data_IF_146102658953
#
_entry.id   IF_146102658953
#
_cell.length_a   1.000
_cell.length_b   1.000
_cell.length_c   1.000
_cell.angle_alpha   90.00
_cell.angle_beta   90.00
_cell.angle_gamma   90.00
#
_symmetry.space_group_name_H-M   'P 1'
#
loop_
_entity.id
_entity.type
_entity.pdbx_description
1 polymer ?
#
# COMPACT_ATOMS: atom_id res chain seq x y z
N UNK A 1 -31.01 14.70 -12.04
CA UNK A 1 -29.98 13.75 -13.08
C UNK A 1 -29.72 12.58 -12.09
N UNK A 2 -30.17 11.46 -12.50
CA UNK A 2 -30.38 10.42 -11.39
C UNK A 2 -29.34 9.11 -12.25
N UNK A 3 -28.38 9.53 -10.65
CA UNK A 3 -27.67 8.14 -10.77
C UNK A 3 -26.76 7.19 -11.74
N UNK A 4 -25.58 7.96 -12.15
CA UNK A 4 -24.23 7.17 -12.23
C UNK A 4 -24.10 6.09 -11.26
N UNK A 5 -24.29 5.07 -11.94
CA UNK A 5 -23.59 3.66 -11.28
C UNK A 5 -22.26 3.82 -10.75
N UNK A 6 -21.62 3.54 -9.76
CA UNK A 6 -20.40 3.34 -9.86
C UNK A 6 -20.39 1.66 -10.80
N UNK A 7 -19.22 1.54 -11.31
CA UNK A 7 -18.59 1.14 -11.90
C UNK A 7 -17.99 -0.47 -11.31
N UNK A 8 -18.06 0.33 -10.05
CA UNK A 8 -18.30 -0.64 -8.95
C UNK A 8 -19.17 -1.92 -8.42
N UNK A 9 -20.15 -1.22 -8.99
CA UNK A 9 -21.99 -1.48 -8.18
C UNK A 9 -22.15 -2.73 -9.35
N UNK A 10 -21.34 -2.81 -10.28
CA UNK A 10 -21.66 -3.88 -11.35
C UNK A 10 -20.27 -5.04 -10.83
N UNK A 11 -19.14 -4.77 -10.11
CA UNK A 11 -18.91 -6.03 -9.25
C UNK A 11 -19.04 -6.48 -8.07
N UNK A 12 -20.57 -5.77 -8.05
CA UNK A 12 -21.25 -6.05 -6.72
C UNK A 12 -22.35 -7.76 -6.79
N UNK A 13 -22.52 -8.89 -6.07
CA UNK A 13 -22.59 -10.12 -6.55
C UNK A 13 -24.77 -9.57 -6.37
N UNK A 14 -24.78 -10.08 -7.44
CA UNK A 14 -26.44 -9.49 -8.00
C UNK A 14 -27.32 -10.21 -6.46
N UNK A 15 -28.11 -9.68 -6.29
CA UNK A 15 -29.42 -9.91 -4.90
C UNK A 15 -29.74 -11.24 -5.28
N UNK A 16 -29.82 -12.33 -4.28
CA UNK A 16 -30.14 -13.49 -4.31
C UNK A 16 -31.40 -13.47 -5.19
N UNK A 17 -31.68 -13.79 -6.19
CA UNK A 17 -33.06 -14.50 -7.34
C UNK A 17 -33.69 -14.92 -6.36
N UNK A 18 -34.72 -14.84 -5.95
CA UNK A 18 -35.83 -15.55 -5.23
C UNK A 18 -36.28 -16.37 -6.36
N UNK A 19 -35.49 -17.48 -6.94
CA UNK A 19 -35.62 -18.53 -7.85
C UNK A 19 -34.48 -19.52 -8.33
N UNK A 20 -34.91 -20.81 -7.31
CA UNK A 20 -34.43 -21.77 -7.29
C UNK A 20 -35.05 -22.27 -8.83
N UNK A 21 -33.92 -22.71 -9.50
CA UNK A 21 -33.99 -23.83 -10.45
C UNK A 21 -33.07 -23.39 -11.79
N UNK A 22 -31.85 -23.67 -11.83
CA UNK A 22 -31.09 -24.81 -12.85
C UNK A 22 -29.37 -25.48 -12.93
N UNK A 23 -29.15 -25.84 -12.82
CA UNK A 23 -27.56 -26.28 -13.00
C UNK A 23 -27.25 -26.47 -14.20
N UNK A 24 -26.88 -25.33 -15.11
CA UNK A 24 -25.84 -25.18 -16.44
C UNK A 24 -24.35 -25.24 -15.82
N UNK A 25 -23.85 -26.57 -16.28
CA UNK A 25 -22.35 -26.62 -16.35
C UNK A 25 -21.89 -26.36 -17.27
N UNK A 26 -20.31 -25.41 -17.19
CA UNK A 26 -19.85 -25.25 -18.01
C UNK A 26 -18.58 -25.67 -18.70
N UNK A 27 -17.81 -26.20 -19.24
CA UNK A 27 -16.67 -26.41 -19.30
C UNK A 27 -15.42 -26.20 -18.77
N UNK A 28 -14.54 -26.64 -18.85
CA UNK A 28 -12.95 -26.92 -18.19
C UNK A 28 -12.37 -26.17 -19.65
N UNK A 29 -11.68 -25.48 -19.14
CA UNK A 29 -10.85 -24.33 -20.22
C UNK A 29 -9.43 -24.47 -19.45
N UNK A 30 -8.73 -26.01 -18.80
CA UNK A 30 -7.50 -25.64 -18.60
C UNK A 30 -6.29 -24.91 -19.73
N UNK A 31 -5.34 -24.10 -19.44
CA UNK A 31 -3.64 -24.50 -20.37
C UNK A 31 -4.07 -23.55 -21.21
N UNK A 32 -2.83 -22.76 -20.98
CA UNK A 32 -2.23 -22.36 -21.64
C UNK A 32 -1.11 -21.61 -20.98
N UNK A 33 0.09 -22.51 -20.80
CA UNK A 33 1.17 -22.49 -20.08
C UNK A 33 2.41 -21.53 -19.97
N UNK A 34 2.67 -19.97 -19.49
CA UNK A 34 3.92 -19.81 -20.36
C UNK A 34 5.19 -19.64 -19.42
N UNK A 35 6.30 -20.41 -20.25
CA UNK A 35 7.58 -20.41 -19.28
C UNK A 35 7.88 -18.97 -18.93
N UNK A 36 8.65 -19.54 -17.82
CA UNK A 36 9.75 -18.90 -17.09
C UNK A 36 10.50 -17.66 -17.48
N UNK A 37 11.14 -16.75 -16.42
CA UNK A 37 11.96 -16.03 -16.48
C UNK A 37 11.92 -15.80 -14.98
N UNK A 38 12.39 -16.91 -14.48
CA UNK A 38 12.65 -16.78 -12.93
C UNK A 38 14.11 -15.31 -12.48
N UNK A 39 13.59 -14.43 -11.81
CA UNK A 39 14.81 -13.86 -11.13
C UNK A 39 14.14 -13.98 -9.40
N UNK A 40 14.55 -15.02 -9.22
CA UNK A 40 14.15 -15.56 -7.66
C UNK A 40 15.36 -14.68 -6.30
N UNK A 41 14.86 -13.70 -5.83
CA UNK A 41 16.19 -13.23 -5.17
C UNK A 41 14.97 -13.08 -3.85
N UNK A 42 15.10 -14.54 -2.93
CA UNK A 42 13.93 -14.55 -1.73
C UNK A 42 14.24 -13.25 -1.27
N UNK A 43 13.07 -12.45 -0.14
CA UNK A 43 12.66 -11.61 0.63
C UNK A 43 13.57 -11.86 1.57
N UNK A 44 13.67 -11.13 2.50
CA UNK A 44 14.28 -11.27 3.75
C UNK A 44 13.64 -12.23 4.83
N UNK A 45 14.93 -13.01 5.29
CA UNK A 45 14.91 -14.13 6.58
C UNK A 45 14.04 -13.37 7.67
N UNK A 46 13.35 -12.49 7.23
CA UNK A 46 12.48 -11.84 9.07
C UNK A 46 11.39 -10.99 8.14
N UNK A 47 11.19 -10.60 6.57
CA UNK A 47 9.75 -10.34 6.39
C UNK A 47 8.69 -11.06 6.66
N UNK A 48 8.62 -12.07 6.90
CA UNK A 48 7.84 -13.48 7.43
C UNK A 48 6.87 -13.05 8.14
N UNK A 49 5.51 -13.16 7.88
CA UNK A 49 4.67 -12.79 8.76
C UNK A 49 5.03 -13.77 9.87
N UNK A 50 4.68 -13.10 11.13
CA UNK A 50 5.32 -13.87 12.69
C UNK A 50 3.98 -14.53 13.08
N UNK A 51 4.19 -15.70 12.53
CA UNK A 51 3.07 -16.84 13.15
C UNK A 51 3.34 -17.06 14.64
N UNK A 52 1.91 -16.35 15.43
CA UNK A 52 2.28 -16.44 16.96
C UNK A 52 2.82 -15.47 17.21
N UNK A 53 3.31 -14.04 17.29
CA UNK A 53 3.61 -13.31 17.89
C UNK A 53 2.51 -12.56 18.00
N UNK A 54 1.63 -12.72 19.43
CA UNK A 54 0.63 -12.77 19.70
C UNK A 54 0.46 -10.66 19.65
N UNK A 55 -0.20 -9.89 19.31
CA UNK A 55 -0.42 -8.37 18.87
C UNK A 55 -1.05 -8.03 20.58
N UNK A 56 -0.22 -6.92 20.93
CA UNK A 56 -0.66 -6.79 22.56
C UNK A 56 -2.41 -6.13 22.20
N UNK A 57 -3.45 -6.71 22.54
CA UNK A 57 -4.81 -6.24 22.32
C UNK A 57 -4.72 -5.48 24.11
N UNK A 58 -5.55 -4.27 23.28
CA UNK A 58 -5.23 -3.21 24.58
C UNK A 58 -4.05 -2.53 24.55
N UNK A 59 -3.61 -1.67 23.29
CA UNK A 59 -2.82 -0.87 23.46
C UNK A 59 -1.29 -0.83 22.78
N UNK A 60 -0.80 -1.85 22.14
CA UNK A 60 0.53 -1.60 21.14
C UNK A 60 0.32 -2.07 19.68
N UNK A 61 -0.71 -2.28 19.24
CA UNK A 61 -0.97 -2.10 17.75
C UNK A 61 -1.97 -1.39 17.62
N UNK A 62 -1.78 -0.56 16.50
CA UNK A 62 -2.63 0.27 15.71
C UNK A 62 -3.00 0.13 14.22
N UNK A 63 -4.22 0.00 14.11
CA UNK A 63 -4.77 -0.69 12.55
C UNK A 63 -5.32 -2.00 13.13
N UNK A 64 -5.80 -2.57 11.45
CA UNK A 64 -6.80 -3.86 11.49
C UNK A 64 -5.93 -4.67 10.43
N UNK A 65 -4.69 -5.32 10.61
CA UNK A 65 -3.81 -6.33 9.31
C UNK A 65 -4.86 -7.62 9.28
N UNK A 66 -5.65 -7.99 10.67
CA UNK A 66 -6.20 -9.05 10.40
C UNK A 66 -7.44 -9.08 9.50
N UNK A 67 -8.31 -8.07 9.72
CA UNK A 67 -9.42 -7.77 8.55
C UNK A 67 -8.64 -7.62 7.52
N UNK A 68 -7.76 -6.30 7.13
CA UNK A 68 -7.23 -6.43 5.89
C UNK A 68 -6.72 -7.36 5.32
N UNK A 69 -5.98 -8.15 5.74
CA UNK A 69 -5.49 -9.48 5.00
C UNK A 69 -6.89 -10.30 4.48
N UNK A 70 -7.93 -10.06 4.71
CA UNK A 70 -8.64 -10.70 4.10
C UNK A 70 -9.22 -10.40 2.44
N UNK A 71 -8.62 -9.82 2.46
CA UNK A 71 -8.46 -8.38 0.62
C UNK A 71 -7.14 -8.96 0.13
N UNK A 72 -6.55 -9.29 0.36
CA UNK A 72 -4.86 -8.99 -0.14
C UNK A 72 -4.51 -10.18 -1.28
N UNK A 73 -4.38 -9.82 -1.94
CA UNK A 73 -3.53 -10.82 -3.37
C UNK A 73 -2.74 -10.00 -4.05
N UNK A 74 -1.72 -11.24 -4.14
CA UNK A 74 -0.38 -10.88 -4.98
C UNK A 74 -1.07 -10.41 -6.50
N UNK A 75 -0.21 -9.10 -6.49
CA UNK A 75 -0.43 -8.86 -8.12
C UNK A 75 0.44 -9.38 -9.40
N UNK A 76 -0.95 -9.68 -9.97
CA UNK A 76 -0.54 -10.66 -11.17
C UNK A 76 0.74 -10.51 -12.77
N UNK A 77 1.08 -9.39 -12.16
CA UNK A 77 1.74 -8.34 -13.56
C UNK A 77 3.01 -7.21 -12.59
N UNK A 78 3.85 -7.11 -13.58
CA UNK A 78 4.82 -5.81 -12.85
C UNK A 78 4.10 -4.48 -13.24
N UNK A 79 4.41 -3.54 -12.54
CA UNK A 79 3.18 -2.35 -12.89
C UNK A 79 2.05 -2.21 -11.97
N UNK A 80 1.16 -3.35 -11.59
CA UNK A 80 -0.15 -3.47 -10.83
C UNK A 80 -0.36 -3.24 -9.76
N UNK A 81 0.61 -2.81 -9.30
CA UNK A 81 0.73 -2.92 -7.85
C UNK A 81 -0.21 -1.94 -7.01
N UNK A 82 -0.34 -0.39 -7.69
CA UNK A 82 -1.83 0.13 -7.42
C UNK A 82 -2.67 -0.22 -7.94
N UNK A 83 -2.73 -1.00 -9.18
CA UNK A 83 -4.48 -1.55 -9.20
C UNK A 83 -4.81 -2.45 -8.25
N UNK A 84 -4.01 -3.43 -7.55
CA UNK A 84 -4.02 -4.20 -6.74
C UNK A 84 -4.76 -3.97 -5.83
N UNK A 85 -3.33 -2.74 -4.83
CA UNK A 85 -3.61 -2.23 -3.54
C UNK A 85 -5.00 -1.49 -3.33
N UNK A 86 -5.86 -0.83 -4.46
CA UNK A 86 -6.69 0.08 -4.71
C UNK A 86 -7.89 -1.10 -4.63
N UNK A 87 -7.44 -2.29 -5.32
CA UNK A 87 -8.85 -3.15 -5.23
C UNK A 87 -9.38 -4.54 -4.09
N UNK A 88 -8.08 -4.36 -3.09
CA UNK A 88 -8.07 -4.63 -1.92
C UNK A 88 -8.76 -3.00 -0.83
N UNK A 89 -8.48 -2.17 -0.97
CA UNK A 89 -8.64 -1.03 -0.50
C UNK A 89 -10.68 -1.17 -0.45
N UNK A 90 -10.93 -1.10 -1.74
CA UNK A 90 -12.49 -0.99 -2.43
C UNK A 90 -13.05 -2.31 -1.74
N UNK A 91 -12.79 -3.45 -2.01
CA UNK A 91 -13.06 -4.69 -1.10
C UNK A 91 -13.80 -4.02 0.19
N UNK A 92 -13.00 -3.39 1.38
CA UNK A 92 -13.14 -3.02 2.29
C UNK A 92 -14.54 -2.33 2.56
N UNK A 93 -14.26 -1.03 1.72
CA UNK A 93 -15.60 -0.30 1.58
C UNK A 93 -16.79 -1.18 1.06
N UNK A 94 -16.83 -1.26 -0.19
CA UNK A 94 -17.93 -2.46 -0.65
C UNK A 94 -18.34 -3.75 0.37
N UNK A 95 -17.52 -4.28 0.82
CA UNK A 95 -17.58 -5.53 1.27
C UNK A 95 -17.88 -6.36 0.00
N UNK A 96 -17.25 -6.17 -1.02
CA UNK A 96 -16.95 -7.31 -1.76
C UNK A 96 -15.88 -7.61 -2.20
N UNK A 97 -15.44 -8.48 -2.04
CA UNK A 97 -13.89 -9.34 -1.84
C UNK A 97 -13.74 -9.33 -3.86
N UNK A 98 -12.86 -8.86 -3.87
CA UNK A 98 -11.74 -8.99 -5.40
C UNK A 98 -10.92 -9.77 -5.13
N UNK A 99 -11.01 -10.82 -6.06
CA UNK A 99 -9.88 -11.74 -5.99
C UNK A 99 -8.59 -11.05 -6.77
N UNK A 100 -8.22 -10.21 -8.01
CA UNK A 100 -7.61 -10.18 -8.76
C UNK A 100 -7.76 -8.53 -8.88
N UNK A 101 -6.79 -8.12 -9.82
CA UNK A 101 -6.97 -6.17 -10.01
C UNK A 101 -7.28 -5.83 -11.31
N UNK A 102 -8.23 -6.89 -12.11
CA UNK A 102 -8.07 -6.84 -13.34
C UNK A 102 -9.40 -5.90 -13.77
N UNK A 103 -10.13 -5.98 -13.03
CA UNK A 103 -11.53 -4.37 -13.20
C UNK A 103 -10.76 -3.23 -12.76
N UNK A 104 -9.74 -3.04 -11.93
CA UNK A 104 -9.41 -1.69 -11.42
C UNK A 104 -8.24 -1.39 -12.97
N UNK A 105 -7.62 -2.58 -13.49
CA UNK A 105 -6.43 -2.17 -14.29
C UNK A 105 -7.37 -2.07 -15.56
N UNK A 106 -8.61 -2.30 -16.15
CA UNK A 106 -8.91 -2.18 -16.69
C UNK A 106 -9.84 -0.89 -16.89
N UNK A 107 -10.38 -0.10 -15.48
CA UNK A 107 -10.74 0.93 -15.61
C UNK A 107 -9.66 2.26 -15.66
N UNK A 108 -8.48 1.90 -14.68
CA UNK A 108 -7.45 2.66 -15.25
C UNK A 108 -6.75 2.86 -16.67
N UNK A 109 -7.42 1.93 -17.29
CA UNK A 109 -7.05 1.85 -18.81
C UNK A 109 -7.80 3.02 -19.41
N UNK A 110 -8.93 2.74 -19.21
CA UNK A 110 -9.99 3.35 -19.82
C UNK A 110 -10.13 5.10 -19.35
N UNK A 111 -9.79 5.20 -18.20
CA UNK A 111 -9.06 6.62 -17.17
C UNK A 111 -7.54 7.12 -18.02
N UNK A 112 -6.90 6.37 -18.65
CA UNK A 112 -5.50 7.07 -19.43
C UNK A 112 -4.50 7.15 -17.98
N UNK A 113 -4.73 6.23 -16.92
CA UNK A 113 -4.38 6.80 -15.68
C UNK A 113 -2.61 5.99 -15.54
N UNK A 114 -2.66 5.16 -16.62
CA UNK A 114 -0.97 4.40 -16.54
C UNK A 114 -0.14 5.16 -17.27
N UNK A 115 0.98 5.15 -16.80
CA UNK A 115 1.91 5.86 -17.26
C UNK A 115 3.05 5.10 -17.66
N UNK A 116 3.75 4.91 -18.88
CA UNK A 116 5.36 3.99 -19.45
C UNK A 116 6.58 4.85 -18.70
N UNK A 117 6.78 4.01 -18.03
CA UNK A 117 8.21 4.03 -17.07
C UNK A 117 9.70 3.85 -18.25
N UNK A 118 10.99 4.49 -17.79
CA UNK A 118 12.05 4.66 -19.00
C UNK A 118 11.95 2.92 -18.85
N UNK A 119 11.98 2.12 -17.64
CA UNK A 119 12.06 0.75 -18.33
C UNK A 119 11.01 -0.26 -19.17
N UNK A 120 10.15 0.59 -19.53
CA UNK A 120 9.06 0.12 -20.73
C UNK A 120 8.13 -0.29 -19.89
N UNK A 121 8.07 -0.46 -18.67
CA UNK A 121 6.93 -1.41 -17.75
C UNK A 121 5.51 -0.15 -17.63
N UNK A 122 4.17 0.00 -17.87
CA UNK A 122 3.44 0.55 -17.41
C UNK A 122 3.06 0.53 -16.07
N UNK A 123 2.88 1.88 -15.23
CA UNK A 123 2.90 1.60 -13.84
C UNK A 123 2.08 3.35 -13.76
N UNK A 124 1.41 2.74 -12.18
CA UNK A 124 0.54 4.21 -12.25
C UNK A 124 0.98 5.60 -11.01
N UNK A 125 1.12 6.43 -11.19
CA UNK A 125 1.56 7.44 -10.04
C UNK A 125 0.62 7.93 -8.79
N UNK A 126 0.89 8.13 -7.99
CA UNK A 126 -0.13 8.45 -6.60
C UNK A 126 -1.50 9.38 -6.98
N UNK A 127 -1.21 10.34 -8.60
CA UNK A 127 -2.09 10.90 -8.70
C UNK A 127 -3.31 10.44 -9.62
N UNK A 128 -2.78 8.96 -10.14
CA UNK A 128 -3.57 7.91 -10.82
C UNK A 128 -4.40 7.23 -9.66
N UNK A 129 -3.63 6.96 -8.99
CA UNK A 129 -3.99 6.26 -7.41
C UNK A 129 -5.52 6.71 -7.01
N UNK A 130 -5.26 8.17 -6.64
CA UNK A 130 -6.33 9.19 -6.35
C UNK A 130 -7.53 9.05 -7.30
N UNK A 131 -7.32 9.66 -8.32
CA UNK A 131 -8.59 9.63 -9.75
C UNK A 131 -9.01 7.56 -9.57
N UNK A 132 -8.45 6.74 -9.27
CA UNK A 132 -9.04 5.59 -9.03
C UNK A 132 -9.76 5.34 -8.20
N UNK A 133 -9.16 5.61 -7.18
CA UNK A 133 -10.35 5.56 -5.93
C UNK A 133 -11.24 6.62 -5.56
N UNK A 134 -11.39 7.72 -5.91
CA UNK A 134 -12.68 8.71 -6.33
C UNK A 134 -13.73 8.01 -7.65
N UNK A 135 -12.60 7.56 -8.38
CA UNK A 135 -13.59 6.92 -9.45
C UNK A 135 -14.30 5.28 -9.21
N UNK A 136 -14.06 4.87 -7.98
CA UNK A 136 -14.30 4.00 -7.29
C UNK A 136 -15.33 3.84 -6.25
N UNK A 137 -15.79 5.59 -5.78
CA UNK A 137 -16.46 5.91 -4.73
C UNK A 137 -15.88 6.12 -3.35
N UNK A 138 -14.52 5.93 -3.49
CA UNK A 138 -13.90 6.06 -2.34
C UNK A 138 -12.98 7.65 -2.44
N UNK A 139 -13.56 8.28 -1.30
CA UNK A 139 -12.65 9.80 -1.25
C UNK A 139 -11.51 9.13 -0.45
N UNK A 140 -10.47 10.12 -1.06
CA UNK A 140 -9.10 9.98 -0.43
C UNK A 140 -8.38 11.21 -0.81
N UNK A 141 -7.61 11.70 0.46
CA UNK A 141 -6.17 12.87 0.16
C UNK A 141 -5.14 12.34 0.01
N UNK A 142 -4.18 13.17 -0.91
CA UNK A 142 -2.88 12.95 -1.18
C UNK A 142 -2.35 13.54 0.00
N UNK A 143 -1.57 12.86 0.81
CA UNK A 143 -0.77 13.66 2.10
C UNK A 143 1.12 13.60 1.19
N UNK A 144 1.96 14.33 1.63
CA UNK A 144 2.96 14.62 1.50
C UNK A 144 3.85 15.19 2.57
N UNK A 145 5.16 14.94 3.25
CA UNK A 145 6.19 14.98 3.86
C UNK A 145 5.46 15.02 4.90
N UNK A 146 4.41 14.04 5.32
CA UNK A 146 3.76 13.65 6.72
C UNK A 146 4.79 12.62 7.43
N UNK A 147 4.90 12.40 8.42
CA UNK A 147 5.39 11.17 9.49
C UNK A 147 5.07 10.02 10.11
N UNK A 148 5.44 9.27 10.31
CA UNK A 148 4.75 7.77 10.95
C UNK A 148 3.96 8.25 11.94
N UNK A 149 4.01 9.16 12.94
CA UNK A 149 2.61 9.40 13.79
C UNK A 149 1.00 9.83 13.35
N UNK A 150 1.67 10.45 11.98
CA UNK A 150 0.10 10.80 11.25
C UNK A 150 -0.41 9.50 10.51
N UNK A 151 0.52 8.60 9.69
CA UNK A 151 0.29 7.24 9.23
C UNK A 151 -0.48 6.77 10.74
N UNK A 152 0.13 6.68 11.62
CA UNK A 152 -0.11 5.67 12.77
C UNK A 152 -1.52 6.63 13.10
N UNK A 153 -1.96 7.59 13.49
CA UNK A 153 -3.36 9.12 13.65
C UNK A 153 -4.44 8.34 12.63
N UNK A 154 -3.97 8.22 11.35
CA UNK A 154 -4.72 7.74 10.27
C UNK A 154 -5.51 6.08 11.05
N UNK A 155 -4.66 5.21 11.33
CA UNK A 155 -4.79 4.01 11.55
C UNK A 155 -5.84 3.53 12.60
N UNK A 156 -5.56 4.71 13.74
CA UNK A 156 -6.40 5.04 15.04
C UNK A 156 -7.87 5.27 14.61
N UNK A 157 -7.81 6.14 13.40
CA UNK A 157 -9.47 6.08 12.80
C UNK A 157 -9.86 5.27 12.10
N UNK A 158 -9.03 4.32 12.27
CA UNK A 158 -9.24 3.61 11.10
C UNK A 158 -9.45 3.23 9.38
N UNK A 159 -8.64 4.58 9.36
CA UNK A 159 -8.32 4.79 7.91
C UNK A 159 -7.77 4.43 7.28
N UNK A 160 -7.99 4.35 5.62
CA UNK A 160 -6.67 3.51 4.91
C UNK A 160 -6.13 4.07 4.36
N UNK A 161 -5.01 3.42 4.43
CA UNK A 161 -3.61 4.33 4.18
C UNK A 161 -2.58 3.59 3.00
N UNK A 162 -2.54 4.28 1.83
CA UNK A 162 -1.45 3.56 0.78
C UNK A 162 -0.43 3.94 0.48
N UNK A 163 0.42 3.79 0.76
CA UNK A 163 2.17 4.56 0.53
C UNK A 163 2.77 4.18 -0.79
N UNK A 164 3.76 5.07 -1.08
CA UNK A 164 4.20 5.00 -1.79
C UNK A 164 5.86 4.78 -1.64
N UNK A 165 6.24 3.59 -2.08
CA UNK A 165 7.81 3.09 -1.21
C UNK A 165 8.82 3.18 -2.28
N UNK A 166 10.10 3.06 -1.78
CA UNK A 166 10.73 1.73 -3.07
C UNK A 166 10.56 0.30 -2.64
N UNK A 167 10.63 -0.36 -3.75
CA UNK A 167 9.95 -1.72 -2.87
C UNK A 167 11.68 -2.54 -2.73
N UNK A 168 12.80 -2.04 -3.48
CA UNK A 168 13.92 -2.73 -3.36
C UNK A 168 14.74 -3.00 -1.97
N UNK A 169 14.01 -1.23 -1.46
CA UNK A 169 14.91 -1.02 0.15
C UNK A 169 13.64 -2.05 1.03
N UNK A 170 12.17 -2.36 0.61
CA UNK A 170 11.51 -3.16 1.61
C UNK A 170 11.62 -5.08 1.48
N UNK A 171 11.82 -5.07 0.25
CA UNK A 171 12.21 -6.25 0.03
C UNK A 171 13.65 -6.67 0.21
N UNK A 172 14.49 -5.63 0.41
CA UNK A 172 15.80 -6.75 0.81
C UNK A 172 16.52 -5.72 1.31
N UNK A 173 16.54 -4.29 2.06
CA UNK A 173 16.83 -3.45 2.91
C UNK A 173 18.26 -3.07 2.52
N UNK A 174 18.15 -2.82 1.06
CA UNK A 174 19.64 -2.43 0.41
C UNK A 174 19.19 -0.84 0.09
N UNK A 175 19.68 0.08 0.47
CA UNK A 175 20.07 1.35 -0.08
C UNK A 175 20.16 1.51 -1.50
N UNK A 176 19.93 2.19 -2.25
CA UNK A 176 19.85 3.07 -3.24
C UNK A 176 19.38 3.85 -4.17
N UNK A 177 19.87 4.27 -5.08
CA UNK A 177 19.95 5.38 -5.65
C UNK A 177 17.99 5.64 -6.78
N UNK A 178 17.22 4.54 -6.54
CA UNK A 178 16.41 4.60 -6.88
C UNK A 178 15.27 5.46 -6.60
N UNK A 179 13.90 5.10 -6.79
CA UNK A 179 13.09 6.15 -6.56
C UNK A 179 11.64 5.50 -5.99
N UNK A 180 10.71 6.02 -4.93
CA UNK A 180 9.52 5.13 -5.29
C UNK A 180 9.16 4.65 -6.25
N UNK A 181 8.85 3.26 -6.37
CA UNK A 181 8.47 2.63 -7.41
C UNK A 181 7.18 1.32 -7.43
N UNK A 182 6.84 1.13 -5.98
CA UNK A 182 6.18 0.64 -5.41
C UNK A 182 4.72 1.45 -4.68
N UNK A 183 3.78 0.24 -4.75
CA UNK A 183 2.78 0.64 -3.91
C UNK A 183 2.52 -0.35 -3.02
N UNK A 184 1.88 -0.08 -1.76
CA UNK A 184 1.63 -0.90 -0.45
C UNK A 184 0.52 -0.68 0.14
N UNK A 185 -0.30 -1.40 0.97
CA UNK A 185 -1.11 -0.37 2.14
C UNK A 185 -1.16 -0.62 3.55
N UNK A 186 -0.46 0.38 3.96
CA UNK A 186 -0.35 0.06 5.75
C UNK A 186 -1.72 -0.73 6.39
N UNK A 187 -1.24 -1.54 6.88
CA UNK A 187 -2.40 -2.46 7.53
C UNK A 187 -2.37 -2.21 9.34
N UNK A 188 -0.85 -2.06 9.69
CA UNK A 188 -1.09 -1.59 10.70
C UNK A 188 1.03 -0.98 11.54
N UNK A 189 0.50 -0.41 12.25
CA UNK A 189 1.51 -0.17 13.03
C UNK A 189 1.78 -1.04 14.92
N UNK A 190 2.97 -1.64 14.87
CA UNK A 190 3.34 -2.25 16.12
C UNK A 190 4.27 -1.40 16.69
N UNK A 191 4.23 0.04 17.61
CA UNK A 191 4.46 0.70 17.98
C UNK A 191 5.56 -0.01 19.09
N UNK A 192 5.08 -0.81 19.55
CA UNK A 192 6.51 -1.53 20.87
C UNK A 192 7.42 -2.32 20.23
N UNK A 193 7.40 -2.99 19.25
CA UNK A 193 8.25 -3.75 18.09
C UNK A 193 8.89 -2.68 16.83
N UNK A 194 8.31 -1.52 16.99
CA UNK A 194 8.72 -0.30 16.02
C UNK A 194 8.63 -1.26 14.49
N UNK A 195 7.33 -1.92 14.45
CA UNK A 195 7.16 -2.45 12.96
C UNK A 195 6.19 -2.36 12.34
N UNK A 196 5.78 -1.99 10.87
CA UNK A 196 4.54 -1.79 10.19
C UNK A 196 4.76 -2.74 9.72
N UNK A 197 2.84 -3.29 9.58
CA UNK A 197 2.61 -4.23 9.02
C UNK A 197 1.62 -3.86 7.78
N UNK A 198 2.30 -4.82 6.32
CA UNK A 198 1.98 -4.49 5.17
C UNK A 198 0.92 -5.24 4.66
N UNK A 199 0.57 -4.58 3.75
CA UNK A 199 -0.37 -5.57 2.27
C UNK A 199 0.57 -5.13 1.26
N UNK A 200 1.42 -5.97 0.94
CA UNK A 200 2.54 -5.60 -0.42
C UNK A 200 1.84 -6.84 -1.43
N UNK A 201 1.31 -6.27 -2.86
CA UNK A 201 0.91 -7.16 -3.70
C UNK A 201 2.22 -7.36 -4.54
N UNK A 202 3.44 -6.99 -4.10
CA UNK A 202 4.38 -7.30 -5.47
C UNK A 202 5.05 -8.78 -5.06
N UNK A 203 4.91 -9.02 -3.95
CA UNK A 203 5.35 -10.27 -3.37
C UNK A 203 4.15 -11.21 -3.04
N UNK A 204 4.23 -13.00 -3.16
CA UNK A 204 3.55 -13.96 -2.75
C UNK A 204 3.29 -14.25 -0.95
N UNK A 205 4.48 -13.76 -0.27
CA UNK A 205 4.67 -13.17 1.01
C UNK A 205 4.01 -12.10 2.03
N UNK A 206 3.58 -11.28 0.87
CA UNK A 206 3.17 -9.70 1.33
C UNK A 206 2.10 -9.67 1.91
N UNK A 207 1.21 -10.65 2.44
CA UNK A 207 0.45 -10.51 3.45
C UNK A 207 0.71 -10.81 4.83
N UNK A 208 0.34 -9.20 5.34
CA UNK A 208 0.65 -9.07 6.98
C UNK A 208 2.52 -8.89 6.79
N UNK A 209 3.09 -8.85 5.65
CA UNK A 209 4.79 -8.31 5.50
C UNK A 209 4.96 -7.39 7.13
N UNK A 210 5.89 -8.14 7.83
CA UNK A 210 6.42 -7.33 8.66
C UNK A 210 7.69 -6.49 8.33
N UNK A 211 7.68 -5.29 8.18
CA UNK A 211 8.55 -4.17 8.21
C UNK A 211 9.12 -3.31 8.95
N UNK A 212 10.50 -3.50 9.58
CA UNK A 212 11.02 -2.24 10.57
C UNK A 212 10.50 -0.94 10.14
N UNK A 213 10.33 -0.24 11.17
CA UNK A 213 9.76 1.26 11.21
C UNK A 213 10.82 2.14 10.59
N UNK A 214 12.47 1.88 10.83
CA UNK A 214 13.21 2.72 9.84
C UNK A 214 13.41 2.21 8.75
N UNK A 215 13.71 1.01 8.04
CA UNK A 215 13.26 0.69 6.42
C UNK A 215 12.21 1.14 5.87
N UNK A 216 11.01 1.38 6.60
CA UNK A 216 9.98 1.93 6.08
C UNK A 216 9.85 3.54 5.54
N UNK A 217 10.27 3.95 7.00
CA UNK A 217 10.66 5.49 6.81
C UNK A 217 11.73 5.89 5.89
N UNK A 218 12.62 4.73 5.57
CA UNK A 218 13.75 5.44 4.00
C UNK A 218 13.25 5.11 3.08
N UNK A 219 12.46 3.53 2.71
CA UNK A 219 11.91 3.46 1.55
C UNK A 219 10.68 4.57 1.14
N UNK A 220 10.03 4.82 2.23
CA UNK A 220 8.49 6.00 2.04
C UNK A 220 9.43 7.67 1.52
N UNK A 221 10.24 7.70 2.45
CA UNK A 221 11.65 9.15 1.80
C UNK A 221 11.69 9.34 0.24
N UNK A 222 11.72 8.11 -0.53
CA UNK A 222 11.65 8.29 -1.82
C UNK A 222 10.67 8.98 -3.03
N UNK A 223 9.45 8.81 -1.81
CA UNK A 223 8.31 9.58 -2.86
C UNK A 223 8.18 10.68 -1.91
N UNK A 224 8.76 11.41 -1.24
CA UNK A 224 8.82 12.72 -0.78
C UNK A 224 8.01 12.64 0.70
N UNK A 225 7.52 11.18 1.46
CA UNK A 225 6.94 10.60 2.62
C UNK A 225 5.31 11.18 1.70
N UNK A 226 4.96 10.36 0.08
CA UNK A 226 3.70 10.09 -0.32
C UNK A 226 2.74 9.05 0.64
N UNK A 227 1.51 9.64 0.74
CA UNK A 227 0.46 8.43 1.41
C UNK A 227 -0.90 9.18 0.33
N UNK A 228 -1.63 7.93 0.32
CA UNK A 228 -3.07 8.28 -0.11
C UNK A 228 -3.95 7.67 1.16
N UNK A 229 -4.31 8.52 1.58
CA UNK A 229 -5.52 8.47 3.29
C UNK A 229 -6.92 8.96 2.51
N UNK A 230 -7.52 7.62 2.54
CA UNK A 230 -8.98 7.34 2.58
C UNK A 230 -9.71 8.64 3.37
N UNK A 231 -10.84 8.96 3.40
CA UNK A 231 -10.68 10.49 4.33
C UNK A 231 -11.70 9.68 5.70
N UNK A 232 -12.63 8.80 5.04
CA UNK A 232 -13.41 8.09 6.23
C UNK A 232 -12.94 6.65 6.89
N UNK A 233 -12.80 5.82 7.74
CA UNK A 233 -12.98 4.40 7.78
C UNK A 233 -14.39 3.91 6.84
N UNK A 234 -13.72 2.21 5.85
CA UNK A 234 -14.76 1.82 5.63
C UNK A 234 -16.02 1.51 6.40
N UNK A 235 -17.38 1.35 6.06
CA UNK A 235 -18.56 0.96 7.14
C UNK A 235 -18.83 -0.03 7.58
N UNK A 236 -18.91 0.25 9.04
CA UNK A 236 -19.06 -0.73 9.65
C UNK A 236 -20.17 -1.49 9.90
N UNK A 237 -19.56 -3.29 9.07
CA UNK A 237 -20.99 -3.96 9.11
C UNK A 237 -21.75 -4.14 10.64
N UNK A 238 -22.93 -3.90 10.66
CA UNK A 238 -23.41 -4.57 12.13
C UNK A 238 -22.68 -5.76 12.78
N UNK A 239 -21.79 -5.80 13.53
CA UNK A 239 -21.61 -7.20 14.39
C UNK A 239 -19.82 -7.29 14.64
N UNK A 240 -19.26 -6.55 13.81
CA UNK A 240 -17.71 -6.18 14.21
C UNK A 240 -17.79 -5.55 15.02
N UNK A 241 -17.49 -5.95 16.34
CA UNK A 241 -16.90 -4.88 17.38
C UNK A 241 -15.48 -4.00 17.24
N UNK A 242 -15.67 -2.44 17.11
CA UNK A 242 -14.33 -1.95 16.62
C UNK A 242 -13.26 -1.89 17.56
N UNK A 243 -12.23 -1.96 17.50
CA UNK A 243 -11.11 -1.97 18.35
C UNK A 243 -11.57 -0.58 19.46
N UNK A 244 -11.12 -0.51 20.88
CA UNK A 244 -11.81 0.31 21.59
C UNK A 244 -10.58 1.50 21.45
N UNK A 245 -11.09 3.25 21.21
CA UNK A 245 -10.44 4.03 20.85
C UNK A 245 -9.87 4.06 22.09
N UNK A 246 -8.45 4.40 22.07
CA UNK A 246 -7.82 4.56 23.24
C UNK A 246 -8.27 5.89 23.80
N UNK A 247 -8.38 5.98 25.04
CA UNK A 247 -8.64 7.44 26.15
C UNK A 247 -8.44 7.76 25.66
N UNK A 248 -8.99 9.77 25.22
CA UNK A 248 -7.91 10.77 25.12
C UNK A 248 -6.73 11.37 26.17
N UNK A 249 -5.75 11.05 26.28
CA UNK A 249 -4.94 12.03 27.38
C UNK A 249 -3.88 10.38 27.79
N UNK A 250 -3.34 9.73 26.75
CA UNK A 250 -1.75 9.59 27.73
C UNK A 250 -1.06 9.25 26.28
N UNK A 251 -0.56 10.12 25.53
CA UNK A 251 0.81 9.46 24.63
C UNK A 251 1.89 10.82 25.36
N UNK A 252 2.31 10.42 26.09
CA UNK A 252 3.92 10.99 27.14
C UNK A 252 5.29 9.87 26.37
N UNK A 253 5.99 10.71 25.72
CA UNK A 253 7.63 10.27 25.84
C UNK A 253 8.04 8.90 24.53
N UNK A 254 7.27 8.77 23.74
CA UNK A 254 8.00 7.63 22.52
C UNK A 254 8.25 8.27 21.65
N UNK A 255 7.95 9.68 21.30
CA UNK A 255 8.71 10.59 20.44
C UNK A 255 10.07 11.43 20.48
N UNK A 256 11.04 10.35 21.04
CA UNK A 256 12.35 11.57 20.90
C UNK A 256 13.52 11.51 20.51
N UNK A 257 13.38 9.84 20.01
CA UNK A 257 14.40 9.70 19.33
C UNK A 257 14.70 9.31 17.82
N UNK A 258 13.27 9.49 17.13
CA UNK A 258 13.32 9.64 15.57
C UNK A 258 13.64 10.85 15.32
N UNK A 259 13.39 12.20 16.20
CA UNK A 259 13.68 13.20 15.13
C UNK A 259 15.09 13.61 15.71
N UNK A 260 15.79 13.04 16.15
CA UNK A 260 17.06 13.70 16.88
C UNK A 260 18.78 13.08 15.54
N UNK A 261 18.34 12.65 14.65
CA UNK A 261 19.44 12.58 13.58
C UNK A 261 19.13 13.96 12.69
N UNK A 262 20.05 14.93 12.87
CA UNK A 262 20.53 16.28 11.92
C UNK A 262 20.94 15.73 10.79
N UNK A 263 20.47 15.55 9.78
CA UNK A 263 21.00 15.48 8.31
C UNK A 263 22.47 15.97 8.03
N UNK A 264 23.31 15.14 8.28
CA UNK A 264 25.01 15.50 7.92
C UNK A 264 24.91 16.16 6.54
N UNK A 265 24.77 17.15 6.45
CA UNK A 265 25.21 18.17 5.03
C UNK A 265 26.40 17.76 5.37
N UNK A 266 26.81 17.04 3.92
CA UNK A 266 28.67 16.92 3.45
C UNK A 266 28.57 18.18 3.39
N UNK A 267 29.61 19.20 3.14
CA UNK A 267 29.67 19.83 2.25
C UNK A 267 30.35 19.76 1.16
N UNK A 268 29.83 20.11 0.12
CA UNK A 268 30.64 19.73 -1.45
C UNK A 268 31.60 20.88 -1.65
N UNK A 269 32.77 20.68 -1.50
CA UNK A 269 33.74 21.15 -1.60
C UNK A 269 33.70 21.06 -3.57
N UNK A 270 33.44 22.67 -3.75
CA UNK A 270 34.00 22.70 -5.19
C UNK A 270 35.32 23.01 -5.24
N UNK A 271 36.51 22.38 -5.84
CA UNK A 271 37.62 22.77 -5.79
C UNK A 271 37.42 23.12 -7.36
N UNK A 272 37.40 24.65 -8.09
CA UNK A 272 37.56 25.13 -8.93
C UNK A 272 38.68 25.55 -8.98
N UNK A 273 39.45 24.87 -9.94
CA UNK A 273 40.95 24.82 -10.55
C UNK A 273 40.86 26.22 -11.78
N UNK A 274 41.28 27.69 -11.12
CA UNK A 274 41.60 28.07 -11.87
C UNK A 274 42.94 28.20 -12.54
N UNK A 275 43.18 28.31 -13.94
CA UNK A 275 44.12 28.04 -14.78
C UNK A 275 44.59 29.36 -15.19
N UNK A 276 45.63 30.02 -14.35
CA UNK A 276 46.29 31.57 -14.41
C UNK A 276 47.32 31.51 -15.29
N UNK A 277 47.54 31.11 -16.84
CA UNK A 277 48.58 31.12 -17.43
C UNK A 277 49.82 32.64 -17.25
N UNK A 278 50.85 32.13 -17.42
CA UNK A 278 52.07 32.92 -17.22
C UNK A 278 52.44 33.55 -19.01
N UNK A 279 52.49 34.24 -19.22
CA UNK A 279 53.57 34.76 -20.67
C UNK A 279 54.87 35.12 -19.59
N UNK A 280 55.99 34.76 -20.67
CA UNK A 280 56.84 35.54 -20.18
C UNK A 280 56.95 36.93 -20.66
#
# INVERSE_FOLDING_TARGET
MTDDHSWTDTLLPSPPDDDIDEVRLLPDLSGEQYDDVAVGAAPFAGASPADGAGWVVDGSLVGDPDGDAEHWFEQSANGYCVPASIAQIVSEYTGVHHADESAFVARANELHLFEVGADGVPGMGIEGAHALLEDAGVPAEIQIGIGVEALAGYLAEGRRVMLAVDGDEIWYAREDEAGADHAVVLTGIDVDRGVAILSDPGTGDGNRMEVPLDVLADAWADSGNAALVCDVPPVQVPGAEPAPLPASGRLPDVVSWLVERPYVVLPVLLVGRALLGRRL
#
